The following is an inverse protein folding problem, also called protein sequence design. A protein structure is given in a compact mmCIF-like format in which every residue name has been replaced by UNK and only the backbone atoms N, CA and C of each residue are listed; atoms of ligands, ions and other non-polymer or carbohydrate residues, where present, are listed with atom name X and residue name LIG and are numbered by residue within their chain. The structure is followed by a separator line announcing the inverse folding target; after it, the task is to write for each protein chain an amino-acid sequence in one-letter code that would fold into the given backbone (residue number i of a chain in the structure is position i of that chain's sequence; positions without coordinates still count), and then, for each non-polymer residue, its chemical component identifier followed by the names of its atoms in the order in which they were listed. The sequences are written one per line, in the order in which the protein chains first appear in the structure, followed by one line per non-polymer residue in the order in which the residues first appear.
data_IF_919568766815
#
_entry.id   IF_919568766815
#
_cell.length_a   1.000
_cell.length_b   1.000
_cell.length_c   1.000
_cell.angle_alpha   90.00
_cell.angle_beta   90.00
_cell.angle_gamma   90.00
#
_symmetry.space_group_name_H-M   'P 1'
#
loop_
_entity.id
_entity.type
_entity.pdbx_description
1 polymer ?
#
# COMPACT_ATOMS: atom_id res chain seq x y z
N UNK A 1 -13.75 -8.19 17.49
CA UNK A 1 -14.26 -7.47 16.85
C UNK A 1 -14.94 -7.73 15.60
N UNK A 2 -16.51 -7.16 15.59
CA UNK A 2 -16.94 -7.63 14.87
C UNK A 2 -16.83 -7.11 13.26
N UNK A 3 -17.49 -8.16 12.48
CA UNK A 3 -17.38 -8.29 10.83
C UNK A 3 -17.75 -6.40 10.42
N UNK A 4 -18.34 -6.15 10.81
CA UNK A 4 -19.06 -5.24 10.43
C UNK A 4 -17.69 -4.09 10.83
N UNK A 5 -17.22 -4.02 11.84
CA UNK A 5 -15.58 -2.92 11.99
C UNK A 5 -15.00 -3.03 11.04
N UNK A 6 -14.13 -4.45 10.59
CA UNK A 6 -13.61 -4.90 9.92
C UNK A 6 -13.89 -4.35 8.54
N UNK A 7 -14.60 -4.35 7.93
CA UNK A 7 -15.63 -4.05 6.87
C UNK A 7 -15.26 -2.40 6.60
N UNK A 8 -15.53 -1.41 7.32
CA UNK A 8 -15.49 -0.43 7.38
C UNK A 8 -13.99 0.12 7.57
N UNK A 9 -13.01 -0.58 8.52
CA UNK A 9 -11.93 0.02 9.21
C UNK A 9 -10.61 -1.15 7.81
N UNK A 10 -10.57 -1.60 7.96
CA UNK A 10 -9.55 -2.25 6.88
C UNK A 10 -9.34 -1.68 5.85
N UNK A 11 -10.53 -1.25 5.04
CA UNK A 11 -9.60 -0.19 3.70
C UNK A 11 -9.47 1.09 4.37
N UNK A 12 -9.88 1.46 4.91
CA UNK A 12 -9.74 2.68 5.41
C UNK A 12 -8.14 2.97 6.02
N UNK A 13 -7.74 1.84 6.58
CA UNK A 13 -6.27 1.92 6.96
C UNK A 13 -5.31 1.60 6.00
N UNK A 14 -5.72 0.48 4.69
CA UNK A 14 -4.86 0.68 3.97
C UNK A 14 -5.20 2.11 2.46
N UNK A 15 -6.05 2.77 2.92
CA UNK A 15 -5.73 3.46 2.01
C UNK A 15 -5.03 5.17 2.76
N UNK A 16 -4.88 4.66 4.18
CA UNK A 16 -4.08 5.41 5.23
C UNK A 16 -2.96 5.46 4.46
N UNK A 17 -2.44 4.20 4.87
CA UNK A 17 -1.08 3.54 4.42
C UNK A 17 -0.34 4.96 2.70
N UNK A 18 -1.31 4.34 1.85
CA UNK A 18 -1.35 5.01 0.78
C UNK A 18 -0.77 6.59 0.54
N UNK A 19 -1.91 7.16 1.44
CA UNK A 19 -1.71 8.86 1.60
C UNK A 19 -0.24 9.20 2.59
N UNK A 20 0.19 8.22 3.46
CA UNK A 20 1.48 8.56 4.07
C UNK A 20 2.50 7.92 3.29
N UNK A 21 2.50 6.72 2.44
CA UNK A 21 3.37 6.76 1.51
C UNK A 21 3.40 7.81 0.39
N UNK A 22 2.44 8.20 -0.24
CA UNK A 22 2.62 9.68 -1.17
C UNK A 22 2.84 10.56 -0.57
N UNK A 23 2.81 11.19 0.98
CA UNK A 23 3.22 11.94 1.50
C UNK A 23 4.83 12.21 1.59
N UNK A 24 5.09 10.78 1.83
CA UNK A 24 6.55 10.54 2.28
C UNK A 24 7.26 10.96 0.70
N UNK A 25 7.00 10.48 0.09
CA UNK A 25 7.56 10.62 -1.24
C UNK A 25 7.27 11.89 -2.13
N UNK A 26 6.26 12.47 -1.65
CA UNK A 26 6.13 14.43 -2.27
C UNK A 26 7.58 14.96 -1.25
N UNK A 27 7.26 14.35 -0.04
CA UNK A 27 8.34 15.37 0.65
C UNK A 27 10.31 14.75 1.02
N UNK A 28 10.54 13.69 0.07
CA UNK A 28 11.44 13.17 0.30
C UNK A 28 11.84 12.76 1.32
N UNK A 29 10.86 12.13 2.50
CA UNK A 29 10.87 11.67 3.89
C UNK A 29 11.06 12.36 5.03
N UNK A 30 10.53 13.84 4.40
CA UNK A 30 9.88 15.05 6.05
C UNK A 30 8.67 14.82 6.49
N UNK A 31 7.88 13.98 5.69
CA UNK A 31 6.71 13.87 6.60
C UNK A 31 6.38 12.68 7.18
N UNK A 32 7.39 11.86 7.45
CA UNK A 32 7.79 10.57 7.50
C UNK A 32 9.03 9.80 8.63
N UNK A 33 9.02 8.98 9.14
CA UNK A 33 10.08 8.33 9.64
C UNK A 33 10.66 7.69 8.82
N UNK A 34 12.11 8.22 9.44
CA UNK A 34 13.50 7.69 8.10
C UNK A 34 13.69 6.14 7.91
N UNK A 35 12.74 5.22 8.83
CA UNK A 35 13.14 4.30 8.43
C UNK A 35 11.99 3.29 7.54
N UNK A 36 10.83 4.36 7.31
CA UNK A 36 9.72 4.06 6.51
C UNK A 36 9.93 4.76 4.92
N UNK A 37 10.65 5.94 5.11
CA UNK A 37 11.33 6.61 3.75
C UNK A 37 11.91 5.43 3.36
N UNK A 38 12.82 5.19 3.95
CA UNK A 38 14.04 4.00 3.62
C UNK A 38 13.50 2.68 3.11
N UNK A 39 12.25 2.45 3.74
CA UNK A 39 11.49 1.25 3.30
C UNK A 39 10.92 1.38 2.16
N UNK A 40 10.29 2.38 1.92
CA UNK A 40 9.89 2.94 0.14
C UNK A 40 11.31 3.00 -0.47
N UNK A 41 12.50 3.43 -0.28
CA UNK A 41 13.40 3.68 -1.45
C UNK A 41 13.91 1.79 -1.25
N UNK A 42 14.36 1.07 -0.64
CA UNK A 42 14.54 -0.11 -0.27
C UNK A 42 13.95 -0.98 -1.55
N UNK A 43 12.79 -0.93 -1.89
CA UNK A 43 11.60 -1.19 -3.04
C UNK A 43 11.20 -0.81 -4.23
N UNK A 44 11.41 0.65 -4.47
CA UNK A 44 11.60 1.73 -5.35
C UNK A 44 12.17 2.51 -4.92
N UNK A 45 13.66 3.06 -5.91
CA UNK A 45 14.77 4.32 -5.58
C UNK A 45 13.55 5.07 -5.93
N UNK A 46 13.79 6.15 -4.88
CA UNK A 46 13.21 7.79 -5.27
C UNK A 46 14.35 8.34 -6.49
N UNK A 47 14.94 7.95 -7.19
CA UNK A 47 15.88 8.21 -8.19
C UNK A 47 15.34 9.56 -9.14
N UNK A 48 14.42 10.20 -8.78
CA UNK A 48 13.83 10.92 -9.86
C UNK A 48 13.10 10.43 -11.48
N UNK A 49 13.61 9.21 -11.65
CA UNK A 49 12.55 8.66 -12.27
C UNK A 49 11.27 8.76 -12.75
N UNK A 50 10.90 8.34 -14.57
CA UNK A 50 9.51 8.59 -14.25
C UNK A 50 8.36 7.29 -13.15
N UNK A 51 8.80 6.30 -12.91
CA UNK A 51 8.68 5.70 -12.63
C UNK A 51 8.71 6.01 -10.95
N UNK A 52 9.66 6.63 -10.07
CA UNK A 52 9.55 7.51 -9.28
C UNK A 52 9.08 8.89 -8.60
N UNK A 53 8.52 9.40 -9.69
CA UNK A 53 7.51 10.67 -9.77
C UNK A 53 6.26 9.87 -9.71
N UNK A 54 5.75 9.37 -10.65
CA UNK A 54 4.66 8.73 -10.65
C UNK A 54 3.99 7.74 -9.62
N UNK A 55 4.61 7.00 -9.03
CA UNK A 55 4.25 6.24 -7.80
C UNK A 55 3.41 6.90 -6.65
N UNK A 56 3.38 8.44 -6.32
CA UNK A 56 3.26 8.94 -5.07
C UNK A 56 2.02 9.57 -5.73
N UNK A 57 1.84 9.50 -6.86
CA UNK A 57 0.54 10.43 -7.59
C UNK A 57 -0.34 9.05 -7.78
N UNK A 58 0.08 7.47 -7.84
CA UNK A 58 -0.67 6.85 -8.01
C UNK A 58 -1.18 6.25 -6.46
N UNK A 59 -0.35 6.38 -5.82
CA UNK A 59 -0.88 6.23 -4.16
C UNK A 59 -2.02 6.74 -4.10
N UNK A 60 -1.90 7.88 -4.03
CA UNK A 60 -3.30 9.07 -4.01
C UNK A 60 -4.29 8.99 -4.44
N UNK A 61 -4.57 8.55 -5.91
CA UNK A 61 -5.55 8.24 -6.61
C UNK A 61 -5.98 6.55 -6.08
N UNK A 62 -5.29 5.99 -5.68
CA UNK A 62 -6.20 4.54 -5.44
C UNK A 62 -6.44 4.78 -4.15
N UNK A 63 -5.77 5.42 -3.42
CA UNK A 63 -5.82 5.68 -1.62
C UNK A 63 -7.72 6.33 -1.80
N UNK A 64 -7.42 7.51 -2.68
CA UNK A 64 -8.77 8.03 -3.13
C UNK A 64 -10.06 6.84 -3.30
N UNK A 65 -9.37 6.03 -4.00
CA UNK A 65 -10.81 4.66 -4.69
C UNK A 65 -11.16 4.34 -3.70
N UNK A 66 -9.92 3.51 -2.88
CA UNK A 66 -10.78 2.44 -1.27
C UNK A 66 -11.48 3.45 -1.26
N UNK A 67 -11.35 4.66 -0.87
CA UNK A 67 -12.49 5.50 0.08
C UNK A 67 -13.74 5.62 -0.15
N UNK A 68 -13.81 5.37 -1.90
CA UNK A 68 -15.19 5.07 -2.68
C UNK A 68 -15.90 4.01 -2.07
N UNK A 69 -17.20 3.95 -2.31
CA UNK A 69 -17.86 2.88 -2.10
C UNK A 69 -18.40 2.33 -2.98
N UNK A 70 -18.75 0.96 -3.61
CA UNK A 70 -19.06 -0.04 -4.72
C UNK A 70 -17.60 -0.54 -4.89
N UNK A 71 -17.93 -0.56 -6.48
CA UNK A 71 -17.02 -1.41 -7.26
C UNK A 71 -15.76 -1.15 -7.39
N UNK A 72 -15.55 0.61 -7.45
CA UNK A 72 -14.57 1.53 -7.30
C UNK A 72 -13.13 0.94 -5.90
N UNK A 73 -13.94 0.71 -4.77
CA UNK A 73 -13.09 0.39 -3.46
C UNK A 73 -12.83 -1.58 -3.61
N UNK A 74 -13.73 -1.96 -4.01
CA UNK A 74 -13.60 -3.43 -4.19
C UNK A 74 -11.90 -3.34 -5.30
N UNK A 75 -12.52 -2.79 -6.39
CA UNK A 75 -11.02 -3.18 -7.43
C UNK A 75 -10.02 -2.91 -6.77
N UNK A 76 -9.60 -1.31 -6.32
CA UNK A 76 -8.99 -0.64 -5.45
C UNK A 76 -7.90 -1.61 -4.88
N UNK A 77 -8.33 -2.29 -3.88
CA UNK A 77 -8.01 -2.90 -2.41
C UNK A 77 -7.37 -3.98 -3.11
N UNK A 78 -8.40 -4.90 -3.69
CA UNK A 78 -7.44 -6.18 -4.31
C UNK A 78 -6.33 -5.64 -5.63
N UNK A 79 -5.89 -4.69 -6.12
CA UNK A 79 -5.36 -4.33 -7.07
C UNK A 79 -4.24 -3.54 -5.59
N UNK A 80 -4.35 -2.91 -4.74
CA UNK A 80 -3.49 -3.07 -3.82
C UNK A 80 -2.64 -4.30 -3.58
N UNK A 81 -3.49 -4.94 -2.67
CA UNK A 81 -3.19 -6.61 -2.36
C UNK A 81 -2.49 -7.10 -3.11
N UNK A 82 -2.38 -7.26 -4.52
CA UNK A 82 -2.13 -7.75 -5.09
C UNK A 82 -0.01 -7.36 -5.58
N UNK A 83 -0.23 -5.60 -5.28
CA UNK A 83 0.79 -4.97 -5.45
C UNK A 83 1.86 -5.75 -4.89
N UNK A 84 1.09 -5.08 -3.15
CA UNK A 84 2.17 -5.36 -2.03
C UNK A 84 3.04 -7.05 -2.07
N UNK A 85 1.67 -8.13 -2.11
CA UNK A 85 2.04 -9.30 -2.25
C UNK A 85 2.90 -9.41 -3.35
N UNK A 86 3.01 -9.27 -4.46
CA UNK A 86 4.24 -9.48 -5.86
C UNK A 86 5.52 -8.84 -5.29
N UNK A 87 5.35 -7.58 -4.06
CA UNK A 87 6.49 -7.01 -3.90
C UNK A 87 7.46 -7.99 -2.71
N UNK A 88 6.43 -8.90 -2.10
CA UNK A 88 6.89 -9.70 -1.39
C UNK A 88 7.39 -10.95 -1.60
N UNK A 89 6.94 -11.86 -2.84
CA UNK A 89 7.33 -12.64 -3.59
C UNK A 89 8.46 -12.39 -4.11
N UNK A 90 8.47 -11.07 -5.04
CA UNK A 90 10.04 -10.67 -5.72
C UNK A 90 11.03 -10.80 -4.74
N UNK A 91 11.00 -10.23 -3.62
CA UNK A 91 11.83 -9.96 -2.46
C UNK A 91 12.30 -11.39 -1.99
N UNK A 92 10.81 -12.27 -2.12
CA UNK A 92 11.66 -13.85 -1.49
C UNK A 92 12.82 -14.33 -2.42
N UNK A 93 11.96 -14.16 -3.65
CA UNK A 93 12.94 -15.05 -5.18
C UNK A 93 14.72 -14.06 -5.12
N UNK A 94 14.96 -12.53 -4.43
CA UNK A 94 15.86 -11.98 -4.48
C UNK A 94 17.05 -12.49 -2.91
N UNK A 95 16.33 -13.33 -2.34
CA UNK A 95 16.92 -13.75 -0.90
C UNK A 95 17.10 -12.59 -0.21
N UNK A 96 16.29 -11.58 -0.19
CA UNK A 96 15.93 -10.30 0.47
C UNK A 96 15.15 -10.43 1.90
N UNK A 97 14.94 -9.99 2.93
CA UNK A 97 14.20 -9.79 3.74
C UNK A 97 13.27 -9.18 3.22
N UNK A 98 12.04 -10.23 3.82
CA UNK A 98 10.62 -10.05 3.18
C UNK A 98 9.82 -10.26 4.09
N UNK A 99 9.62 -10.38 5.37
CA UNK A 99 8.82 -10.31 6.70
C UNK A 99 7.68 -9.38 6.74
N UNK A 100 8.42 -8.16 7.03
CA UNK A 100 7.68 -7.20 6.77
C UNK A 100 6.49 -7.00 5.47
N UNK A 101 6.83 -7.57 4.02
CA UNK A 101 6.17 -7.12 3.15
C UNK A 101 5.27 -8.26 3.09
N UNK A 102 5.35 -9.48 3.24
CA UNK A 102 4.53 -10.72 3.74
C UNK A 102 3.48 -10.50 5.04
N UNK A 103 3.88 -9.53 5.87
CA UNK A 103 2.76 -9.23 7.08
C UNK A 103 2.17 -7.80 6.21
N UNK A 104 2.39 -6.95 5.49
CA UNK A 104 1.57 -6.23 4.81
C UNK A 104 0.52 -6.78 3.61
N UNK A 105 1.22 -8.02 3.17
CA UNK A 105 0.23 -8.72 2.17
C UNK A 105 -0.92 -8.98 2.08
N UNK A 106 -0.88 -9.99 3.72
CA UNK A 106 -1.28 -10.71 4.57
C UNK A 106 -2.47 -9.64 4.52
N UNK A 107 -2.34 -8.24 5.58
CA UNK A 107 -3.25 -7.27 5.67
C UNK A 107 -3.88 -6.70 4.49
N UNK A 108 -3.20 -6.46 3.36
CA UNK A 108 -3.98 -5.48 2.26
C UNK A 108 -4.92 -6.53 1.72
N UNK A 109 -4.73 -7.91 1.84
CA UNK A 109 -5.32 -9.18 1.21
C UNK A 109 -7.10 -9.14 2.18
N UNK A 110 -6.38 -9.25 3.62
CA UNK A 110 -7.65 -9.27 4.48
C UNK A 110 -8.32 -8.39 4.08
N UNK A 111 -8.17 -7.27 3.91
CA UNK A 111 -8.75 -5.52 3.71
C UNK A 111 -9.23 -5.64 2.77
N UNK A 112 -8.91 -6.31 1.36
CA UNK A 112 -9.87 -6.35 -0.24
C UNK A 112 -10.67 -7.75 0.29
N UNK A 113 -10.32 -8.51 0.84
CA UNK A 113 -11.89 -9.64 1.00
C UNK A 113 -12.67 -9.31 2.43
N UNK A 114 -12.51 -8.01 2.82
CA UNK A 114 -13.37 -7.45 3.79
C UNK A 114 -13.85 -6.71 2.68
N UNK A 115 -14.06 -6.19 2.00
CA UNK A 115 -14.79 -5.00 0.89
C UNK A 115 -15.53 -6.36 -0.65
N UNK A 116 -14.91 -7.56 -0.50
CA UNK A 116 -15.90 -8.68 -1.31
C UNK A 116 -17.09 -9.19 -0.64
N UNK A 117 -16.91 -9.71 0.67
CA UNK A 117 -17.59 -10.24 1.36
C UNK A 117 -18.90 -8.79 1.87
#
# INVERSE_FOLDING_TARGET
MSIALLKKYLPISLALLLFYGCASRFSHGATSTASFYQYQNDRSPDDGSTLSRVIPVFDFIVGTAILQQGLSRKVATCFVASTISSVAVQRYLAGLDCQGDFLQGVWATSAAIATLI
#
